data_IF_634137541195
#
_entry.id   IF_634137541195
#
_cell.length_a   1.000
_cell.length_b   1.000
_cell.length_c   1.000
_cell.angle_alpha   90.00
_cell.angle_beta   90.00
_cell.angle_gamma   90.00
#
_symmetry.space_group_name_H-M   'P 1'
#
loop_
_entity.id
_entity.type
_entity.pdbx_description
1 polymer ?
#
# COMPACT_ATOMS: atom_id res chain seq x y z
N UNK A 1 -8.58 4.29 14.72
CA UNK A 1 -7.71 4.54 13.62
C UNK A 1 -8.24 4.26 12.54
N UNK A 2 -8.18 5.34 11.78
CA UNK A 2 -9.00 5.06 10.46
C UNK A 2 -8.11 5.07 9.37
N UNK A 3 -8.67 4.30 8.51
CA UNK A 3 -7.91 3.96 6.94
C UNK A 3 -7.03 5.13 6.38
N UNK A 4 -5.37 5.04 6.09
CA UNK A 4 -4.79 6.46 5.49
C UNK A 4 -4.83 6.44 4.37
N UNK A 5 -5.61 5.12 3.19
CA UNK A 5 -5.84 5.38 1.89
C UNK A 5 -7.16 4.39 1.18
N UNK A 6 -7.57 5.24 0.64
CA UNK A 6 -8.82 4.10 -0.13
C UNK A 6 -8.93 3.26 -0.85
N UNK A 7 -7.59 2.94 -2.25
CA UNK A 7 -7.11 1.91 -3.07
C UNK A 7 -6.03 2.25 -2.76
N UNK A 8 -5.30 0.82 -3.64
CA UNK A 8 -3.96 0.75 -4.25
C UNK A 8 -4.61 0.34 -5.49
N UNK A 9 -3.75 0.32 -6.67
CA UNK A 9 -3.85 -0.49 -8.21
C UNK A 9 -2.29 -0.65 -8.26
N UNK A 10 -1.98 -1.38 -9.61
CA UNK A 10 -0.74 -2.65 -9.95
C UNK A 10 -1.21 -2.08 -11.23
N UNK A 11 -0.40 -1.40 -11.71
CA UNK A 11 -0.78 -0.94 -13.22
C UNK A 11 0.57 -2.17 -13.82
N UNK A 12 0.56 -2.52 -15.04
CA UNK A 12 0.92 -3.98 -15.62
C UNK A 12 0.48 -4.68 -15.27
N UNK A 13 -0.56 -5.41 -14.23
CA UNK A 13 -1.23 -6.45 -13.56
C UNK A 13 -1.44 -7.48 -14.87
N UNK A 14 -1.91 -7.42 -15.65
CA UNK A 14 -2.43 -7.94 -16.56
C UNK A 14 -2.07 -8.17 -17.52
N UNK A 15 -0.79 -7.64 -18.00
CA UNK A 15 0.88 -7.57 -18.66
C UNK A 15 1.84 -8.60 -17.95
N UNK A 16 1.22 -9.47 -16.84
CA UNK A 16 1.99 -10.07 -15.99
C UNK A 16 3.46 -9.19 -15.34
N UNK A 17 3.46 -8.24 -15.52
CA UNK A 17 4.64 -7.09 -15.58
C UNK A 17 4.01 -6.24 -14.71
N UNK A 18 4.13 -5.23 -13.18
CA UNK A 18 3.95 -4.63 -12.19
C UNK A 18 4.73 -3.73 -12.69
N UNK A 19 4.42 -2.50 -13.17
CA UNK A 19 5.49 -1.56 -13.32
C UNK A 19 5.21 -0.47 -12.67
N UNK A 20 4.02 0.12 -11.83
CA UNK A 20 3.54 0.93 -10.82
C UNK A 20 2.96 0.21 -9.73
N UNK A 21 2.96 0.78 -8.64
CA UNK A 21 1.56 0.97 -7.41
C UNK A 21 1.70 1.91 -7.43
N UNK A 22 0.14 2.11 -7.49
CA UNK A 22 -0.12 3.58 -7.02
C UNK A 22 -1.33 3.74 -6.04
N UNK A 23 -1.12 4.43 -4.92
CA UNK A 23 -2.02 4.91 -3.91
C UNK A 23 -2.78 5.72 -4.00
N UNK A 24 -4.04 5.55 -4.50
CA UNK A 24 -5.33 6.50 -4.68
C UNK A 24 -6.04 7.11 -3.37
N UNK A 25 -5.91 8.23 -3.09
CA UNK A 25 -6.74 8.86 -2.20
C UNK A 25 -8.11 9.14 -2.85
N UNK A 26 -9.29 9.50 -2.57
CA UNK A 26 -10.51 10.10 -3.08
C UNK A 26 -10.88 11.47 -2.54
N UNK A 27 -10.95 12.45 -3.10
CA UNK A 27 -11.51 13.53 -2.32
C UNK A 27 -12.47 14.02 -3.23
N UNK A 28 -13.50 14.53 -2.52
CA UNK A 28 -14.77 14.91 -3.40
C UNK A 28 -15.07 16.31 -2.65
N UNK A 29 -15.21 17.43 -3.96
CA UNK A 29 -15.33 18.93 -3.40
C UNK A 29 -14.19 19.43 -2.92
N UNK A 30 -14.30 20.07 -1.77
CA UNK A 30 -13.20 20.81 -1.27
C UNK A 30 -12.24 20.49 -0.09
N UNK A 31 -12.59 18.83 -0.17
CA UNK A 31 -12.33 17.69 0.90
C UNK A 31 -10.33 17.72 0.66
N UNK A 32 -9.50 18.46 1.38
CA UNK A 32 -8.29 18.36 1.90
C UNK A 32 -7.48 16.94 2.34
N UNK A 33 -6.40 16.53 2.14
CA UNK A 33 -6.03 15.66 2.69
C UNK A 33 -5.94 15.61 4.30
N UNK A 34 -6.14 14.44 5.40
CA UNK A 34 -6.11 14.78 6.12
C UNK A 34 -4.80 14.46 7.14
N UNK A 35 -4.20 14.50 8.48
CA UNK A 35 -2.96 14.47 8.54
C UNK A 35 -1.92 12.98 8.66
N UNK A 36 -3.47 12.03 8.57
CA UNK A 36 -2.54 10.95 8.07
C UNK A 36 -2.68 10.23 6.90
N UNK A 37 -3.24 10.57 5.94
CA UNK A 37 -2.97 10.64 4.17
C UNK A 37 -1.80 11.24 4.38
N UNK A 38 -1.46 12.51 4.31
CA UNK A 38 -0.03 13.81 4.48
C UNK A 38 0.72 12.77 4.64
N UNK A 39 1.24 11.96 6.01
CA UNK A 39 1.99 11.31 6.34
C UNK A 39 2.15 9.85 5.35
N UNK A 40 1.33 9.90 4.92
CA UNK A 40 1.28 8.36 3.95
C UNK A 40 1.74 8.96 2.55
N UNK A 41 1.69 9.96 2.82
CA UNK A 41 1.87 10.53 0.67
C UNK A 41 3.46 11.02 0.90
N UNK A 42 3.72 11.54 2.20
CA UNK A 42 5.23 11.95 2.34
C UNK A 42 6.11 10.62 2.64
N UNK A 43 5.78 9.51 3.41
CA UNK A 43 6.50 8.35 3.16
C UNK A 43 6.57 7.73 2.11
N UNK A 44 5.55 7.71 0.82
CA UNK A 44 5.75 7.26 -0.01
C UNK A 44 6.69 7.88 -1.57
N UNK A 45 6.34 9.47 -1.31
CA UNK A 45 7.11 10.59 -1.99
C UNK A 45 8.77 10.26 -1.55
N UNK A 46 9.18 10.28 -0.40
CA UNK A 46 10.29 9.72 0.19
C UNK A 46 10.37 8.39 0.07
N UNK A 47 10.54 7.88 -1.07
CA UNK A 47 10.62 6.23 -1.08
C UNK A 47 10.80 5.14 0.34
N UNK A 48 9.99 5.48 1.27
CA UNK A 48 10.31 4.80 2.83
C UNK A 48 9.23 3.30 2.27
N UNK A 49 9.54 2.95 1.36
CA UNK A 49 8.29 2.19 1.15
C UNK A 49 9.03 0.64 0.86
N UNK A 50 8.62 -0.53 1.77
CA UNK A 50 9.20 -1.71 2.22
C UNK A 50 8.50 -3.02 1.73
N UNK A 51 8.76 -3.90 0.68
CA UNK A 51 8.37 -5.32 0.60
C UNK A 51 8.79 -6.04 1.99
N UNK A 52 7.86 -6.85 2.53
CA UNK A 52 8.53 -7.93 3.69
C UNK A 52 7.61 -8.97 3.69
N UNK A 53 8.73 -10.38 3.24
CA UNK A 53 7.60 -11.48 3.51
C UNK A 53 7.62 -12.12 4.64
N UNK A 54 7.16 -12.33 5.59
CA UNK A 54 6.93 -13.31 6.34
C UNK A 54 6.62 -14.87 6.42
N UNK A 55 7.43 -16.13 6.29
CA UNK A 55 6.80 -17.48 6.54
C UNK A 55 6.91 -17.94 7.76
N UNK A 56 5.58 -18.37 7.95
CA UNK A 56 5.36 -19.30 8.95
C UNK A 56 6.10 -20.49 8.84
N UNK A 57 6.61 -21.22 10.32
CA UNK A 57 7.77 -22.28 9.56
C UNK A 57 6.73 -23.42 9.66
N UNK A 58 7.03 -24.35 9.17
CA UNK A 58 6.10 -25.68 9.08
C UNK A 58 6.15 -26.36 10.25
N UNK A 59 5.20 -26.76 11.21
CA UNK A 59 4.95 -27.53 12.30
C UNK A 59 5.41 -28.79 11.44
N UNK A 60 6.49 -29.48 11.89
CA UNK A 60 6.78 -30.28 11.87
C UNK A 60 5.78 -31.25 12.80
N UNK A 61 4.95 -32.15 12.34
CA UNK A 61 3.96 -32.75 12.73
C UNK A 61 4.49 -34.52 12.94
N UNK A 62 5.94 -35.13 13.96
CA UNK A 62 6.37 -36.19 14.09
C UNK A 62 5.31 -36.93 15.41
N UNK A 63 4.80 -37.67 14.25
CA UNK A 63 3.85 -38.99 15.16
C UNK A 63 5.08 -40.25 14.64
#
# INVERSE_FOLDING_TARGET
IGKPIDFIFFKGMNEKEITEVVFLEVKTGTSSLNPSERKLKDAIMNKKVSWREYRIPKRNNSY
#
